data_IF_699874971387
#
_entry.id   IF_699874971387
#
_cell.length_a   1.000
_cell.length_b   1.000
_cell.length_c   1.000
_cell.angle_alpha   90.00
_cell.angle_beta   90.00
_cell.angle_gamma   90.00
#
_symmetry.space_group_name_H-M   'P 1'
#
loop_
_entity.id
_entity.type
_entity.pdbx_description
1 polymer ?
#
# COMPACT_ATOMS: atom_id res chain seq x y z
N UNK A 1 16.73 10.89 7.40
CA UNK A 1 17.52 9.81 6.63
C UNK A 1 16.94 8.14 6.19
N UNK A 2 16.18 8.00 7.43
CA UNK A 2 16.05 7.02 8.47
C UNK A 2 14.71 5.98 7.83
N UNK A 3 13.39 6.86 6.97
CA UNK A 3 13.06 6.11 6.37
C UNK A 3 13.28 5.03 4.87
N UNK A 4 14.00 5.34 4.36
CA UNK A 4 14.65 5.19 3.15
C UNK A 4 15.63 3.74 3.66
N UNK A 5 16.20 4.00 4.51
CA UNK A 5 16.90 2.66 4.91
C UNK A 5 16.35 1.26 5.82
N UNK A 6 14.97 1.57 6.18
CA UNK A 6 13.65 0.90 6.38
C UNK A 6 13.32 -0.18 5.16
N UNK A 7 12.87 0.74 4.19
CA UNK A 7 12.45 0.42 2.97
C UNK A 7 12.89 -0.65 2.24
N UNK A 8 14.12 0.05 2.29
CA UNK A 8 15.73 -1.21 1.61
C UNK A 8 15.75 -2.58 2.40
N UNK A 9 15.87 -2.69 4.03
CA UNK A 9 15.84 -3.87 4.38
C UNK A 9 14.80 -4.57 4.13
N UNK A 10 13.36 -4.12 3.67
CA UNK A 10 12.08 -4.96 3.43
C UNK A 10 12.37 -4.78 2.29
N UNK A 11 12.81 -4.43 1.32
CA UNK A 11 12.82 -4.40 0.00
C UNK A 11 13.66 -6.22 0.05
N UNK A 12 14.94 -6.27 0.93
CA UNK A 12 15.76 -7.15 1.15
C UNK A 12 15.17 -8.39 1.42
N UNK A 13 14.35 -8.54 2.46
CA UNK A 13 13.61 -9.17 3.29
C UNK A 13 12.50 -9.97 1.99
N UNK A 14 12.15 -8.95 1.52
CA UNK A 14 10.93 -9.71 0.56
C UNK A 14 11.83 -10.36 -0.89
N UNK A 15 12.74 -10.00 -1.16
CA UNK A 15 13.86 -10.62 -2.38
C UNK A 15 14.13 -12.04 -1.68
N UNK A 16 14.63 -11.97 -0.60
CA UNK A 16 15.24 -13.41 -0.21
C UNK A 16 13.88 -14.21 0.00
N UNK A 17 12.46 -14.34 0.56
CA UNK A 17 11.61 -14.67 0.60
C UNK A 17 10.95 -14.92 -1.25
N UNK A 18 11.34 -14.22 -2.25
CA UNK A 18 10.90 -14.45 -3.17
C UNK A 18 11.71 -15.66 -3.77
N UNK A 19 12.48 -15.31 -3.44
CA UNK A 19 14.09 -16.22 -4.15
C UNK A 19 14.13 -17.67 -3.33
N UNK A 20 13.63 -17.86 -2.03
CA UNK A 20 13.15 -18.92 -1.47
C UNK A 20 11.97 -19.31 -1.97
N UNK A 21 10.92 -18.76 -2.87
CA UNK A 21 9.90 -19.31 -3.12
C UNK A 21 10.08 -20.20 -4.73
N UNK A 22 10.55 -18.76 -5.61
CA UNK A 22 11.07 -18.85 -6.80
C UNK A 22 11.66 -20.66 -6.52
N UNK A 23 13.03 -20.67 -6.45
CA UNK A 23 13.89 -22.07 -5.91
C UNK A 23 12.60 -23.12 -5.60
N UNK A 24 11.64 -23.19 -4.93
CA UNK A 24 9.90 -24.19 -4.23
C UNK A 24 9.08 -24.63 -5.32
N UNK A 25 9.02 -23.34 -6.51
CA UNK A 25 8.43 -23.08 -7.32
C UNK A 25 9.12 -24.03 -8.66
N UNK A 26 10.16 -23.81 -8.72
CA UNK A 26 10.76 -24.42 -10.29
C UNK A 26 10.35 -25.56 -10.32
N UNK A 27 10.31 -27.01 -9.25
CA UNK A 27 9.82 -28.23 -9.66
C UNK A 27 8.81 -28.49 -10.36
N UNK A 28 7.95 -27.10 -9.84
CA UNK A 28 6.42 -27.58 -10.05
C UNK A 28 5.72 -26.51 -11.48
N UNK A 29 6.64 -25.53 -11.57
CA UNK A 29 6.52 -25.11 -12.98
C UNK A 29 7.10 -25.99 -14.20
N UNK A 30 8.06 -26.35 -13.48
CA UNK A 30 8.79 -27.31 -14.53
C UNK A 30 7.90 -28.61 -14.88
N UNK A 31 7.12 -29.16 -14.21
CA UNK A 31 5.89 -30.32 -14.15
C UNK A 31 5.06 -29.65 -14.76
N UNK A 32 4.57 -28.64 -14.69
CA UNK A 32 3.43 -27.43 -15.47
C UNK A 32 3.69 -27.92 -17.36
N UNK A 33 5.15 -27.31 -17.24
CA UNK A 33 6.06 -27.18 -18.62
C UNK A 33 5.95 -28.38 -19.02
N UNK A 34 6.37 -29.56 -18.89
CA UNK A 34 6.01 -30.58 -18.56
C UNK A 34 5.03 -31.45 -19.68
N UNK A 35 4.00 -30.90 -18.95
CA UNK A 35 2.62 -31.52 -18.96
C UNK A 35 1.95 -30.72 -20.05
N UNK A 36 2.20 -29.08 -20.28
CA UNK A 36 1.70 -28.28 -21.16
C UNK A 36 1.97 -28.45 -22.67
N UNK A 37 3.15 -29.44 -22.89
CA UNK A 37 3.67 -29.78 -24.16
C UNK A 37 2.36 -30.60 -24.70
N UNK A 38 1.41 -31.50 -24.57
CA UNK A 38 0.26 -31.82 -25.09
C UNK A 38 -0.83 -30.82 -24.89
N UNK A 39 -0.17 -29.73 -25.88
CA UNK A 39 -1.37 -28.43 -25.57
C UNK A 39 -2.10 -28.80 -27.44
N UNK A 40 -3.60 -29.11 -27.07
CA UNK A 40 -4.37 -29.64 -27.47
C UNK A 40 -5.13 -28.33 -27.95
N UNK A 41 -5.56 -27.73 -28.99
CA UNK A 41 -6.07 -25.69 -29.18
C UNK A 41 -7.59 -25.94 -28.25
N UNK A 42 -8.18 -27.10 -27.73
CA UNK A 42 -9.49 -26.82 -27.15
C UNK A 42 -9.38 -26.45 -25.87
N UNK A 43 -7.70 -26.61 -24.99
CA UNK A 43 -7.52 -26.35 -23.59
C UNK A 43 -7.28 -25.08 -23.55
N UNK A 44 -6.83 -24.31 -24.34
CA UNK A 44 -6.12 -23.23 -24.70
C UNK A 44 -7.44 -22.18 -23.49
N UNK A 45 -8.73 -22.88 -23.37
CA UNK A 45 -9.47 -21.70 -22.57
C UNK A 45 -9.31 -21.57 -20.82
N UNK A 46 -8.72 -22.32 -20.31
CA UNK A 46 -8.44 -22.93 -19.15
C UNK A 46 -7.06 -22.71 -18.54
N UNK A 47 -6.05 -22.93 -19.37
CA UNK A 47 -4.24 -22.49 -19.62
C UNK A 47 -3.72 -21.39 -18.50
N UNK A 48 -3.64 -21.56 -17.26
CA UNK A 48 -3.18 -20.36 -16.49
C UNK A 48 -2.46 -19.30 -16.53
N UNK A 49 -1.63 -20.25 -17.34
CA UNK A 49 -0.36 -19.35 -17.93
C UNK A 49 -1.04 -18.43 -19.47
N UNK A 50 -1.60 -18.82 -20.16
CA UNK A 50 -2.80 -18.09 -21.66
C UNK A 50 -3.56 -17.29 -20.66
N UNK A 51 -3.88 -17.48 -19.67
CA UNK A 51 -4.63 -16.35 -19.21
C UNK A 51 -3.87 -15.11 -18.39
N UNK A 52 -2.86 -15.36 -17.68
CA UNK A 52 -1.79 -14.59 -17.57
C UNK A 52 -1.03 -13.67 -18.96
N UNK A 53 -0.82 -14.52 -19.82
CA UNK A 53 -0.21 -13.86 -20.91
C UNK A 53 -1.00 -12.94 -21.52
N UNK A 54 -2.46 -13.64 -21.88
CA UNK A 54 -3.65 -12.04 -22.06
C UNK A 54 -3.75 -11.02 -20.82
N UNK A 55 -3.81 -11.25 -19.54
CA UNK A 55 -3.44 -9.90 -19.43
C UNK A 55 -2.63 -9.01 -18.91
N UNK A 56 -1.15 -10.38 -19.25
CA UNK A 56 -0.10 -9.06 -19.62
C UNK A 56 -0.23 -8.40 -20.92
N UNK A 57 -0.75 -8.88 -21.93
CA UNK A 57 -0.75 -8.70 -23.34
C UNK A 57 -2.18 -7.34 -23.30
N UNK A 58 -2.91 -7.52 -22.30
CA UNK A 58 -3.74 -6.61 -22.32
C UNK A 58 -5.26 -7.28 -23.41
N UNK A 59 -5.01 -8.15 -24.12
CA UNK A 59 -5.98 -9.26 -24.64
C UNK A 59 -7.51 -9.30 -23.85
N UNK A 60 -8.64 -8.72 -24.23
CA UNK A 60 -9.40 -8.71 -23.11
C UNK A 60 -10.33 -9.87 -23.22
N UNK A 61 -9.37 -11.18 -22.28
CA UNK A 61 -10.00 -12.06 -21.87
C UNK A 61 -11.44 -11.70 -20.76
N UNK A 62 -12.72 -12.38 -21.33
CA UNK A 62 -13.89 -11.82 -20.67
C UNK A 62 -13.43 -12.52 -18.96
N UNK A 63 -13.01 -13.21 -19.04
CA UNK A 63 -12.68 -13.61 -17.29
C UNK A 63 -11.75 -12.63 -16.42
N UNK A 64 -10.85 -12.32 -17.33
CA UNK A 64 -9.24 -11.01 -16.52
C UNK A 64 -10.11 -10.08 -16.68
N UNK A 65 -11.58 -9.20 -17.28
CA UNK A 65 -12.03 -8.28 -17.06
C UNK A 65 -12.69 -8.51 -15.69
N UNK A 66 -13.27 -9.87 -15.57
CA UNK A 66 -14.41 -10.20 -14.44
C UNK A 66 -13.42 -10.19 -12.81
N UNK A 67 -12.14 -10.67 -13.50
CA UNK A 67 -11.25 -10.96 -12.42
C UNK A 67 -10.80 -9.73 -11.64
N UNK A 68 -10.58 -8.61 -12.54
CA UNK A 68 -9.97 -6.96 -12.64
C UNK A 68 -11.36 -6.61 -11.72
N UNK A 69 -12.14 -6.64 -12.04
CA UNK A 69 -13.60 -6.35 -11.34
C UNK A 69 -13.74 -6.77 -9.72
N UNK A 70 -13.31 -8.24 -9.36
CA UNK A 70 -12.99 -8.65 -7.83
C UNK A 70 -11.81 -7.96 -7.50
N UNK A 71 -11.19 -7.87 -8.25
CA UNK A 71 -9.34 -7.50 -7.49
C UNK A 71 -10.07 -6.04 -7.75
N UNK A 72 -10.32 -5.18 -7.78
CA UNK A 72 -10.49 -3.82 -7.26
C UNK A 72 -11.42 -3.92 -6.10
N UNK A 73 -12.78 -4.57 -5.82
CA UNK A 73 -13.19 -4.66 -4.71
C UNK A 73 -12.27 -4.96 -3.73
N UNK A 74 -11.25 -6.01 -3.52
CA UNK A 74 -10.21 -6.48 -2.85
C UNK A 74 -9.42 -5.09 -2.54
N UNK A 75 -9.01 -4.88 -3.79
CA UNK A 75 -7.83 -3.62 -3.49
C UNK A 75 -9.02 -2.46 -2.53
N UNK A 76 -10.18 -2.16 -2.90
CA UNK A 76 -10.81 -1.16 -1.79
C UNK A 76 -11.05 -1.17 -0.30
N UNK A 77 -10.86 -2.44 -0.31
CA UNK A 77 -10.95 -3.20 1.37
C UNK A 77 -9.83 -2.98 1.62
N UNK A 78 -8.71 -3.71 1.47
CA UNK A 78 -7.30 -3.16 1.48
C UNK A 78 -6.61 -2.16 1.73
N UNK A 79 -7.43 -1.10 0.90
CA UNK A 79 -6.90 0.30 1.01
C UNK A 79 -7.81 0.58 2.14
N UNK A 80 -8.57 0.84 2.38
CA UNK A 80 -9.37 1.20 3.67
C UNK A 80 -8.80 0.49 4.94
N UNK A 81 -8.47 -0.49 5.03
CA UNK A 81 -7.67 -1.18 6.04
C UNK A 81 -6.29 -0.78 6.51
N UNK A 82 -5.59 -0.56 5.58
CA UNK A 82 -4.66 -0.31 5.38
C UNK A 82 -4.34 1.67 5.94
N UNK A 83 -5.32 2.46 5.34
CA UNK A 83 -5.75 3.71 6.29
C UNK A 83 -6.61 3.57 7.55
N UNK A 84 -7.17 2.45 7.86
CA UNK A 84 -6.98 2.43 9.44
C UNK A 84 -5.86 2.11 10.22
N UNK A 85 -5.28 1.34 9.64
CA UNK A 85 -3.92 1.67 10.34
C UNK A 85 -3.08 2.27 10.59
N UNK A 86 -3.20 3.86 10.02
CA UNK A 86 -1.94 5.03 9.73
C UNK A 86 -2.55 5.95 10.77
N UNK A 87 -1.31 5.87 11.79
CA UNK A 87 -1.39 6.66 13.13
C UNK A 87 -2.38 8.12 12.34
N UNK A 88 -2.75 8.47 13.46
CA UNK A 88 -3.54 9.76 13.25
C UNK A 88 -2.55 11.02 13.70
N UNK A 89 -1.77 11.63 12.39
CA UNK A 89 -0.72 12.49 12.55
C UNK A 89 -1.04 13.41 13.72
N UNK A 90 0.16 13.05 14.50
CA UNK A 90 0.03 13.93 15.78
C UNK A 90 -0.43 15.45 15.72
N UNK A 91 -1.25 16.06 16.39
CA UNK A 91 -1.38 17.27 16.19
C UNK A 91 0.11 18.12 16.42
N UNK A 92 -0.01 18.58 15.37
CA UNK A 92 1.33 19.73 15.28
C UNK A 92 0.66 21.04 16.18
N UNK A 93 1.82 20.46 17.33
CA UNK A 93 2.28 21.36 18.44
C UNK A 93 2.28 23.15 17.95
N UNK A 94 0.46 23.44 17.87
CA UNK A 94 0.61 25.05 17.53
C UNK A 94 1.02 25.71 19.33
N UNK A 95 2.25 26.55 18.73
CA UNK A 95 2.71 27.54 19.60
C UNK A 95 1.92 27.57 20.24
N UNK A 96 1.35 27.10 21.71
CA UNK A 96 0.38 27.89 22.45
C UNK A 96 0.30 29.25 22.86
N UNK A 97 -0.20 29.98 22.26
CA UNK A 97 -0.01 31.63 22.29
C UNK A 97 -0.09 31.94 23.67
N UNK A 98 1.12 32.54 23.96
CA UNK A 98 0.68 33.08 25.62
C UNK A 98 -0.15 33.76 26.24
N UNK A 99 -0.80 33.41 27.58
CA UNK A 99 -1.91 34.36 27.78
C UNK A 99 -1.88 35.40 27.94
N UNK A 100 -2.73 36.11 26.97
CA UNK A 100 -3.02 37.44 26.82
C UNK A 100 -3.32 37.82 28.18
N UNK A 101 -2.20 38.75 29.11
CA UNK A 101 -2.35 39.41 30.66
C UNK A 101 -2.19 40.86 29.79
N UNK A 102 -3.79 41.02 29.91
CA UNK A 102 -4.26 42.71 29.78
C UNK A 102 -3.48 43.52 31.50
N UNK A 103 -2.39 43.87 30.91
CA UNK A 103 -1.58 45.27 32.66
C UNK A 103 -2.90 46.05 32.37
N UNK A 104 -4.10 46.07 33.16
CA UNK A 104 -4.53 47.26 33.60
C UNK A 104 -3.67 48.03 34.69
N UNK A 105 -3.31 49.18 33.79
CA UNK A 105 -3.25 50.48 34.92
C UNK A 105 -4.01 50.83 35.69
N UNK A 106 -3.75 50.97 37.04
CA UNK A 106 -4.57 51.47 38.16
C UNK A 106 -3.24 52.95 38.54
N UNK A 107 -4.55 53.87 38.24
CA UNK A 107 -4.50 55.14 38.68
C UNK A 107 -5.39 55.42 40.10
N UNK A 108 -4.13 55.86 41.43
CA UNK A 108 -5.15 55.93 42.65
C UNK A 108 -4.99 57.22 42.39
N UNK A 109 -6.93 57.61 42.52
CA UNK A 109 -7.47 58.96 42.48
C UNK A 109 -6.99 59.08 44.09
N UNK A 110 -6.65 60.51 43.95
CA UNK A 110 -5.77 61.30 45.20
C UNK A 110 -4.39 61.68 45.07
N UNK A 111 -3.82 61.70 43.84
CA UNK A 111 -2.42 62.21 43.11
C UNK A 111 -2.53 63.34 42.53
N UNK A 112 -3.34 64.81 43.34
CA UNK A 112 -3.46 66.16 42.89
C UNK A 112 -2.28 66.55 43.79
N UNK A 113 -1.52 67.23 43.57
CA UNK A 113 -0.87 68.07 44.22
C UNK A 113 -1.71 69.41 44.55
N UNK A 114 -1.37 69.42 45.79
CA UNK A 114 -2.14 70.91 46.21
C UNK A 114 -2.23 72.45 45.33
#
# INVERSE_FOLDING_TARGET
MDAVSGQDRIAEELRLLIDAVAEKAEPWLARIAADGTEHDPTTCDWCPVCAVAAVVRGERSEMAAKAAEHAAGLLAVLRMALQQQRPEPAPADEPQAPPRVQKITVRRRGQDPC
#
